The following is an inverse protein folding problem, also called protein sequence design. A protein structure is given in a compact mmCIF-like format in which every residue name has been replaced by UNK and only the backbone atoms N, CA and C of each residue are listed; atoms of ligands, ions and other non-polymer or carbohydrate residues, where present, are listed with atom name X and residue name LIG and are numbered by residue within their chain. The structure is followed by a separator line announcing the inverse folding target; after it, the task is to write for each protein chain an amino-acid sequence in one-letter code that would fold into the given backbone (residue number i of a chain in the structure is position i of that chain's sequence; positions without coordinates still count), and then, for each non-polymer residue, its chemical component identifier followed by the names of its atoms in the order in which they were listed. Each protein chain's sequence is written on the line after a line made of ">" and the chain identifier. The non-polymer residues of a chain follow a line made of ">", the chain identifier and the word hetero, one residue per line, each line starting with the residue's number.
data_IF_511869861991
#
_entry.id   IF_511869861991
#
_cell.length_a   1.000
_cell.length_b   1.000
_cell.length_c   1.000
_cell.angle_alpha   90.00
_cell.angle_beta   90.00
_cell.angle_gamma   90.00
#
_symmetry.space_group_name_H-M   'P 1'
#
loop_
_entity.id
_entity.type
_entity.pdbx_description
1 polymer ?
#
# COMPACT_ATOMS: atom_id res chain seq x y z
N UNK A 1 -63.13 -37.39 163.00
CA UNK A 1 -62.57 -38.05 161.78
C UNK A 1 -62.55 -37.19 160.47
N UNK A 2 -62.33 -36.16 159.71
CA UNK A 2 -62.21 -35.48 158.62
C UNK A 2 -61.03 -35.94 157.67
N UNK A 3 -61.51 -36.19 156.83
CA UNK A 3 -60.71 -36.82 155.29
C UNK A 3 -60.03 -35.27 155.11
N UNK A 4 -59.44 -34.90 154.92
CA UNK A 4 -58.27 -33.86 154.15
C UNK A 4 -58.33 -34.06 152.67
N UNK A 5 -58.61 -33.59 151.81
CA UNK A 5 -58.98 -33.82 150.05
C UNK A 5 -57.28 -33.02 149.45
N UNK A 6 -56.50 -33.75 149.01
CA UNK A 6 -55.78 -33.65 148.33
C UNK A 6 -55.48 -32.77 147.16
N UNK A 7 -55.58 -31.21 147.46
CA UNK A 7 -54.66 -30.99 145.60
C UNK A 7 -53.85 -31.45 144.70
N UNK A 8 -52.61 -32.29 144.74
CA UNK A 8 -52.20 -33.11 144.23
C UNK A 8 -53.36 -33.89 143.01
N UNK A 9 -54.38 -34.14 143.65
CA UNK A 9 -55.39 -35.52 142.85
C UNK A 9 -55.91 -34.48 141.92
N UNK A 10 -56.38 -33.30 141.94
CA UNK A 10 -57.25 -32.70 141.21
C UNK A 10 -56.45 -32.12 140.10
N UNK A 11 -54.95 -31.94 140.54
CA UNK A 11 -54.06 -31.36 139.58
C UNK A 11 -53.52 -32.52 138.52
N UNK A 12 -53.29 -33.36 138.88
CA UNK A 12 -53.29 -34.87 138.34
C UNK A 12 -54.39 -34.98 137.07
N UNK A 13 -55.33 -34.77 137.52
CA UNK A 13 -57.27 -35.55 137.17
C UNK A 13 -57.02 -34.32 135.87
N UNK A 14 -56.83 -32.87 135.73
CA UNK A 14 -56.81 -31.91 134.86
C UNK A 14 -55.80 -32.31 134.03
N UNK A 15 -54.42 -32.71 134.87
CA UNK A 15 -53.74 -32.87 133.75
C UNK A 15 -53.79 -34.47 132.61
N UNK A 16 -54.67 -35.41 133.34
CA UNK A 16 -54.88 -36.68 132.61
C UNK A 16 -55.91 -36.27 131.34
N UNK A 17 -57.13 -35.56 131.80
CA UNK A 17 -58.01 -34.52 130.79
C UNK A 17 -57.59 -33.57 129.75
N UNK A 18 -56.78 -32.98 130.20
CA UNK A 18 -55.46 -32.31 128.95
C UNK A 18 -54.80 -33.37 128.16
N UNK A 19 -54.48 -34.28 128.45
CA UNK A 19 -53.22 -35.04 127.73
C UNK A 19 -54.75 -35.91 126.81
N UNK A 20 -55.75 -36.48 127.77
CA UNK A 20 -56.52 -37.01 126.80
C UNK A 20 -57.49 -36.21 125.39
N UNK A 21 -57.45 -35.14 125.69
CA UNK A 21 -57.91 -33.78 124.71
C UNK A 21 -57.02 -34.01 124.02
N UNK A 22 -55.99 -33.27 124.16
CA UNK A 22 -54.64 -33.57 123.10
C UNK A 22 -54.54 -34.61 122.22
N UNK A 23 -54.67 -36.01 123.00
CA UNK A 23 -54.56 -36.83 122.42
C UNK A 23 -56.06 -37.32 121.32
N UNK A 24 -57.26 -36.84 121.49
CA UNK A 24 -58.72 -36.51 120.96
C UNK A 24 -58.33 -35.74 119.78
N UNK A 25 -57.52 -34.51 120.05
CA UNK A 25 -57.39 -33.82 118.85
C UNK A 25 -56.45 -34.40 117.31
N UNK A 26 -55.54 -35.00 118.27
CA UNK A 26 -53.98 -35.47 117.61
C UNK A 26 -55.64 -36.45 116.59
N UNK A 27 -56.06 -37.72 116.92
CA UNK A 27 -56.88 -38.59 116.33
C UNK A 27 -57.86 -38.09 115.68
N UNK A 28 -58.36 -36.72 115.72
CA UNK A 28 -59.01 -36.16 114.75
C UNK A 28 -58.84 -35.72 113.34
N UNK A 29 -56.87 -35.45 113.93
CA UNK A 29 -56.33 -35.39 112.45
C UNK A 29 -55.92 -36.37 111.56
N UNK A 30 -55.55 -37.50 112.15
CA UNK A 30 -55.33 -38.82 111.88
C UNK A 30 -55.87 -39.20 110.43
N UNK A 31 -57.12 -38.63 110.28
CA UNK A 31 -57.94 -39.06 108.89
C UNK A 31 -57.39 -37.89 107.80
N UNK A 32 -57.02 -36.79 108.17
CA UNK A 32 -56.86 -35.60 107.12
C UNK A 32 -55.37 -36.25 106.82
N UNK A 33 -54.44 -36.23 107.62
CA UNK A 33 -52.93 -36.77 107.49
C UNK A 33 -52.59 -38.48 106.58
N UNK A 34 -53.78 -39.28 106.42
CA UNK A 34 -53.95 -40.38 105.86
C UNK A 34 -54.22 -39.89 104.79
N UNK A 35 -55.43 -39.18 104.34
CA UNK A 35 -55.72 -38.64 103.17
C UNK A 35 -54.98 -37.61 102.78
N UNK A 36 -53.66 -37.25 102.62
CA UNK A 36 -52.87 -35.97 102.35
C UNK A 36 -51.86 -37.43 101.99
N UNK A 37 -51.37 -38.71 102.63
CA UNK A 37 -50.53 -38.92 102.35
C UNK A 37 -51.27 -40.12 101.18
N UNK A 38 -52.42 -40.25 101.27
CA UNK A 38 -52.78 -41.28 100.05
C UNK A 38 -53.18 -40.36 98.48
N UNK A 39 -53.45 -39.09 98.94
CA UNK A 39 -53.38 -38.38 97.92
C UNK A 39 -52.14 -38.32 97.18
N UNK A 40 -50.93 -37.84 98.25
CA UNK A 40 -49.24 -37.94 98.00
C UNK A 40 -48.84 -39.33 97.26
N UNK A 41 -49.26 -40.17 97.35
CA UNK A 41 -48.52 -41.88 97.04
C UNK A 41 -49.48 -41.74 95.61
N UNK A 42 -50.65 -41.37 95.22
CA UNK A 42 -51.53 -41.51 94.05
C UNK A 42 -50.63 -40.25 93.04
N UNK A 43 -50.25 -39.20 93.73
CA UNK A 43 -49.44 -38.26 92.50
C UNK A 43 -48.15 -38.95 92.27
N UNK A 44 -47.11 -39.40 93.49
CA UNK A 44 -46.03 -40.01 93.26
C UNK A 44 -46.09 -41.10 92.16
N UNK A 45 -47.17 -42.09 92.27
CA UNK A 45 -47.29 -43.24 91.57
C UNK A 45 -47.12 -42.62 89.89
N UNK A 46 -49.01 -41.48 89.78
CA UNK A 46 -48.74 -40.78 88.90
C UNK A 46 -47.91 -40.26 88.00
N UNK A 47 -46.89 -39.46 88.74
CA UNK A 47 -45.64 -38.81 88.21
C UNK A 47 -44.44 -39.75 87.90
N UNK A 48 -44.15 -41.01 88.65
CA UNK A 48 -43.35 -42.46 87.80
C UNK A 48 -43.83 -42.45 86.58
N UNK A 49 -45.00 -43.03 86.76
CA UNK A 49 -45.74 -43.56 85.26
C UNK A 49 -45.05 -42.29 83.98
N UNK A 50 -45.55 -41.19 84.27
CA UNK A 50 -45.10 -40.06 83.34
C UNK A 50 -43.58 -39.56 82.98
N UNK A 51 -43.11 -40.30 84.01
CA UNK A 51 -41.89 -39.86 84.11
C UNK A 51 -40.90 -41.16 82.81
N UNK A 52 -41.34 -42.47 83.44
CA UNK A 52 -41.02 -43.41 82.32
C UNK A 52 -41.37 -43.36 81.13
N UNK A 53 -42.27 -42.63 80.39
CA UNK A 53 -43.00 -42.63 79.55
C UNK A 53 -42.12 -41.43 78.44
N UNK A 54 -42.08 -40.60 79.60
CA UNK A 54 -40.77 -39.57 79.55
C UNK A 54 -39.97 -39.99 78.52
N UNK A 55 -38.89 -40.44 80.10
CA UNK A 55 -37.91 -41.86 79.64
C UNK A 55 -37.83 -41.83 78.41
N UNK A 56 -38.52 -42.78 78.02
CA UNK A 56 -39.14 -43.94 76.73
C UNK A 56 -39.02 -43.02 75.16
N UNK A 57 -39.62 -41.74 75.12
CA UNK A 57 -39.70 -40.81 74.49
C UNK A 57 -38.33 -40.17 74.34
N UNK A 58 -37.56 -39.39 74.95
CA UNK A 58 -36.24 -39.31 74.68
C UNK A 58 -35.19 -40.36 74.29
N UNK A 59 -35.50 -41.30 75.21
CA UNK A 59 -34.98 -42.38 74.14
C UNK A 59 -34.99 -42.61 72.71
N UNK A 60 -36.35 -42.85 72.23
CA UNK A 60 -36.55 -42.35 70.94
C UNK A 60 -36.01 -41.76 69.92
N UNK A 61 -36.37 -39.99 70.88
CA UNK A 61 -35.58 -39.00 70.24
C UNK A 61 -34.12 -38.86 70.03
N UNK A 62 -33.65 -39.64 70.79
CA UNK A 62 -31.87 -39.74 70.86
C UNK A 62 -31.18 -40.46 70.26
N UNK A 63 -32.52 -41.54 69.51
CA UNK A 63 -31.79 -42.62 68.34
C UNK A 63 -32.43 -42.00 66.69
N UNK A 64 -33.09 -41.34 66.93
CA UNK A 64 -33.37 -40.62 66.19
C UNK A 64 -32.35 -39.07 65.32
N UNK A 65 -31.97 -38.30 66.57
CA UNK A 65 -31.46 -38.02 66.49
C UNK A 65 -29.69 -38.77 66.06
N UNK A 66 -29.64 -39.33 66.49
CA UNK A 66 -28.09 -40.13 66.02
C UNK A 66 -28.65 -40.50 64.48
N UNK A 67 -29.72 -41.38 64.11
CA UNK A 67 -29.59 -40.84 62.72
C UNK A 67 -29.32 -40.16 61.71
N UNK A 68 -30.33 -38.48 62.46
CA UNK A 68 -30.13 -37.53 61.61
C UNK A 68 -28.50 -36.86 61.44
N UNK A 69 -27.96 -37.09 62.48
CA UNK A 69 -26.28 -37.17 62.75
C UNK A 69 -25.54 -38.09 61.80
N UNK A 70 -25.65 -39.46 62.05
CA UNK A 70 -25.04 -40.33 60.71
C UNK A 70 -25.54 -40.04 59.54
N UNK A 71 -26.74 -39.64 58.47
CA UNK A 71 -26.92 -39.10 57.54
C UNK A 71 -26.23 -37.30 57.21
N UNK A 72 -26.21 -36.50 58.02
CA UNK A 72 -25.70 -35.63 57.70
C UNK A 72 -24.14 -35.51 57.80
N UNK A 73 -23.26 -36.81 58.57
CA UNK A 73 -21.80 -37.50 58.50
C UNK A 73 -21.81 -37.82 57.25
N UNK A 74 -22.64 -38.36 56.88
CA UNK A 74 -22.65 -38.99 55.38
C UNK A 74 -22.45 -37.96 53.82
N UNK A 75 -23.51 -36.93 54.50
CA UNK A 75 -23.77 -36.51 53.27
C UNK A 75 -22.85 -34.95 52.89
N UNK A 76 -22.56 -34.52 54.05
CA UNK A 76 -21.67 -33.32 53.97
C UNK A 76 -20.41 -33.37 53.44
N UNK A 77 -19.78 -34.74 53.31
CA UNK A 77 -18.49 -34.55 52.67
C UNK A 77 -18.87 -34.40 50.94
N UNK A 78 -19.95 -35.34 50.87
CA UNK A 78 -19.91 -35.07 49.47
C UNK A 78 -20.08 -33.79 48.63
N UNK A 79 -20.98 -33.32 49.35
CA UNK A 79 -21.63 -31.74 49.20
C UNK A 79 -20.63 -30.67 49.16
N UNK A 80 -19.69 -30.62 50.03
CA UNK A 80 -18.36 -30.04 50.33
C UNK A 80 -16.95 -30.48 49.05
N UNK A 81 -17.09 -31.80 48.91
CA UNK A 81 -16.05 -31.91 47.54
C UNK A 81 -16.81 -31.56 46.33
N UNK A 82 -17.91 -31.55 46.36
CA UNK A 82 -18.77 -31.40 44.81
C UNK A 82 -18.49 -29.48 44.71
N UNK A 83 -18.71 -28.76 46.09
CA UNK A 83 -18.36 -27.20 46.37
C UNK A 83 -17.08 -27.00 45.89
N UNK A 84 -16.04 -27.81 46.05
CA UNK A 84 -14.82 -27.20 46.25
C UNK A 84 -13.99 -27.91 44.58
N UNK A 85 -15.00 -28.68 44.27
CA UNK A 85 -14.69 -29.21 42.72
C UNK A 85 -15.17 -27.97 41.43
N UNK A 86 -16.57 -27.21 42.50
CA UNK A 86 -17.41 -26.35 41.33
C UNK A 86 -16.36 -25.24 41.25
N UNK A 87 -15.43 -24.79 42.41
CA UNK A 87 -14.68 -23.89 42.79
C UNK A 87 -13.77 -22.92 41.40
N UNK A 88 -12.77 -23.99 41.18
CA UNK A 88 -12.12 -24.11 40.27
C UNK A 88 -12.51 -23.22 38.56
N UNK A 89 -13.54 -23.99 38.48
CA UNK A 89 -14.56 -23.84 37.57
C UNK A 89 -15.56 -22.61 37.37
N UNK A 90 -16.12 -22.12 38.42
CA UNK A 90 -16.17 -20.55 38.24
C UNK A 90 -14.96 -19.67 38.21
N UNK A 91 -14.13 -19.79 38.93
CA UNK A 91 -12.60 -18.95 38.36
C UNK A 91 -12.33 -18.86 37.31
N UNK A 92 -12.30 -20.13 36.76
CA UNK A 92 -11.89 -20.26 35.28
C UNK A 92 -12.91 -19.47 34.11
N UNK A 93 -14.29 -19.36 33.94
CA UNK A 93 -15.17 -18.48 33.58
C UNK A 93 -15.34 -17.13 34.23
N UNK A 94 -14.85 -16.57 35.39
CA UNK A 94 -14.58 -15.67 35.65
C UNK A 94 -13.16 -14.73 34.90
N UNK A 95 -11.89 -15.49 34.81
CA UNK A 95 -10.83 -15.20 34.16
C UNK A 95 -11.01 -15.49 32.78
N UNK A 96 -11.83 -16.24 31.91
CA UNK A 96 -11.91 -16.34 30.63
C UNK A 96 -13.12 -15.16 29.99
N UNK A 97 -14.18 -14.76 31.25
CA UNK A 97 -15.31 -13.36 31.02
C UNK A 97 -14.45 -12.32 31.01
N UNK A 98 -13.74 -11.89 31.91
CA UNK A 98 -12.76 -10.78 32.28
C UNK A 98 -12.10 -11.00 30.63
N UNK A 99 -11.50 -12.13 30.19
CA UNK A 99 -10.44 -11.79 29.10
C UNK A 99 -11.34 -10.93 27.79
N UNK A 100 -12.47 -11.77 27.76
CA UNK A 100 -13.58 -11.46 26.56
C UNK A 100 -13.68 -9.65 26.91
N UNK A 101 -14.16 -9.43 28.11
CA UNK A 101 -14.59 -8.32 28.86
C UNK A 101 -12.96 -7.11 28.04
N UNK A 102 -12.21 -6.99 28.06
CA UNK A 102 -11.20 -6.28 27.55
C UNK A 102 -10.93 -6.67 26.24
N UNK A 103 -11.49 -7.23 25.30
CA UNK A 103 -11.35 -7.49 24.00
C UNK A 103 -12.62 -6.90 23.40
N UNK A 104 -13.41 -6.94 24.10
CA UNK A 104 -15.02 -6.29 23.54
C UNK A 104 -14.36 -4.64 22.66
N UNK A 105 -13.39 -3.92 23.58
CA UNK A 105 -13.45 -2.22 23.20
C UNK A 105 -12.63 -2.18 22.09
N UNK A 106 -11.48 -2.93 21.57
CA UNK A 106 -10.74 -3.75 20.58
C UNK A 106 -11.22 -3.87 19.44
N UNK A 107 -12.50 -4.65 19.96
CA UNK A 107 -13.29 -5.21 18.52
C UNK A 107 -14.18 -4.39 18.35
N UNK A 108 -14.88 -3.53 19.12
CA UNK A 108 -16.04 -2.16 19.06
C UNK A 108 -15.08 -0.94 17.98
N UNK A 109 -13.79 -0.49 18.41
CA UNK A 109 -13.04 0.14 17.73
C UNK A 109 -12.66 -0.30 16.22
N UNK A 110 -12.48 -1.68 16.01
CA UNK A 110 -12.56 -1.95 14.93
C UNK A 110 -13.61 -2.01 13.73
N UNK A 111 -14.69 -2.54 14.37
CA UNK A 111 -15.89 -2.18 13.50
C UNK A 111 -16.16 -0.94 13.34
N UNK A 112 -15.71 0.31 14.05
CA UNK A 112 -15.90 1.75 13.86
C UNK A 112 -14.96 2.29 12.98
N UNK A 113 -13.68 1.61 12.73
CA UNK A 113 -13.13 1.64 11.51
C UNK A 113 -13.26 1.51 10.44
N UNK A 114 -13.56 -0.09 10.25
CA UNK A 114 -14.09 -0.21 8.93
C UNK A 114 -15.65 -0.08 8.60
N UNK A 115 -16.76 0.67 9.24
CA UNK A 115 -17.47 1.80 9.06
C UNK A 115 -17.17 2.73 8.21
N UNK A 116 -16.23 3.65 9.11
CA UNK A 116 -15.73 4.67 8.71
C UNK A 116 -15.00 4.44 6.95
N UNK A 117 -13.73 3.16 6.61
CA UNK A 117 -13.84 2.78 5.58
C UNK A 117 -14.63 2.88 4.64
N UNK A 118 -15.89 1.95 4.62
CA UNK A 118 -16.62 1.66 3.85
C UNK A 118 -17.64 2.94 3.57
N UNK A 119 -17.50 3.83 4.74
CA UNK A 119 -18.46 5.33 4.51
C UNK A 119 -17.49 5.98 3.23
N UNK A 120 -16.00 5.97 3.58
CA UNK A 120 -15.10 6.45 1.91
C UNK A 120 -15.34 6.01 1.20
N UNK A 121 -15.72 4.62 0.82
CA UNK A 121 -15.47 4.22 -0.65
C UNK A 121 -17.15 4.12 -1.31
N UNK A 122 -18.11 4.24 -0.39
CA UNK A 122 -19.52 4.64 -0.60
C UNK A 122 -19.54 6.02 -1.33
N UNK A 123 -18.97 7.04 -0.50
CA UNK A 123 -18.78 8.48 -0.89
C UNK A 123 -18.05 8.69 -2.16
N UNK A 124 -17.04 7.55 -2.43
CA UNK A 124 -15.98 7.63 -4.06
C UNK A 124 -16.54 7.28 -4.85
N UNK A 125 -17.25 6.06 -4.98
CA UNK A 125 -18.12 5.05 -5.31
C UNK A 125 -18.36 6.18 -6.71
N UNK A 126 -19.10 6.84 -6.86
CA UNK A 126 -19.48 7.79 -7.85
C UNK A 126 -18.59 8.25 -8.80
N UNK A 127 -17.79 8.84 -7.95
CA UNK A 127 -16.91 9.72 -8.82
C UNK A 127 -15.62 8.78 -9.61
N UNK A 128 -15.57 7.46 -8.75
CA UNK A 128 -15.06 5.90 -9.51
C UNK A 128 -15.53 5.36 -10.93
N UNK A 129 -16.87 5.37 -10.74
CA UNK A 129 -18.30 5.27 -11.98
C UNK A 129 -18.18 5.94 -13.13
N UNK A 130 -18.18 7.30 -12.41
CA UNK A 130 -17.78 8.43 -13.55
C UNK A 130 -16.64 8.81 -14.41
N UNK A 131 -15.52 8.47 -13.79
CA UNK A 131 -14.30 8.34 -14.58
C UNK A 131 -14.14 7.06 -15.44
N UNK A 132 -14.62 5.69 -15.13
CA UNK A 132 -14.48 4.51 -15.69
C UNK A 132 -15.56 5.07 -17.00
N UNK A 133 -16.99 5.80 -16.73
CA UNK A 133 -17.83 6.28 -17.87
C UNK A 133 -16.78 6.63 -18.97
N UNK A 134 -16.21 7.87 -18.62
CA UNK A 134 -15.49 8.77 -19.33
C UNK A 134 -14.22 7.77 -19.96
N UNK A 135 -13.74 6.76 -19.21
CA UNK A 135 -12.32 6.47 -19.96
C UNK A 135 -13.26 5.64 -21.43
N UNK A 136 -14.19 4.78 -20.91
CA UNK A 136 -15.09 3.94 -21.71
C UNK A 136 -15.53 4.93 -22.86
N UNK A 137 -16.11 6.12 -22.91
CA UNK A 137 -16.22 7.10 -23.67
C UNK A 137 -15.13 7.66 -24.47
N UNK A 138 -14.23 7.73 -23.93
CA UNK A 138 -12.90 7.97 -24.62
C UNK A 138 -12.16 7.27 -25.23
N UNK A 139 -12.36 5.62 -25.12
CA UNK A 139 -11.59 4.35 -25.84
C UNK A 139 -12.95 4.57 -27.09
N UNK A 140 -13.93 4.57 -26.74
CA UNK A 140 -15.13 4.46 -28.02
C UNK A 140 -15.06 4.87 -28.86
N UNK A 141 -14.66 6.85 -28.82
CA UNK A 141 -14.07 7.90 -29.44
C UNK A 141 -12.87 7.36 -30.79
N UNK A 142 -12.02 6.38 -29.68
CA UNK A 142 -10.60 7.09 -30.37
C UNK A 142 -10.69 5.77 -31.28
N UNK A 143 -11.40 4.89 -30.86
CA UNK A 143 -11.91 3.41 -31.75
C UNK A 143 -12.44 3.96 -32.98
N UNK A 144 -13.37 4.78 -33.03
CA UNK A 144 -14.05 5.48 -34.10
C UNK A 144 -13.06 5.96 -34.58
N UNK A 145 -12.22 7.10 -34.10
CA UNK A 145 -11.51 7.90 -34.62
C UNK A 145 -9.69 6.68 -35.73
N UNK A 146 -9.70 5.76 -35.27
CA UNK A 146 -8.67 4.55 -35.97
C UNK A 146 -9.39 4.14 -36.83
N UNK A 147 -11.09 3.77 -36.30
CA UNK A 147 -11.62 3.10 -37.64
C UNK A 147 -11.92 3.73 -38.91
N UNK A 148 -11.77 5.10 -39.24
CA UNK A 148 -11.49 6.45 -39.99
C UNK A 148 -10.13 6.29 -40.48
N UNK A 149 -9.49 6.50 -40.17
CA UNK A 149 -7.95 6.13 -40.61
C UNK A 149 -7.26 5.68 -41.11
N UNK A 150 -8.24 4.08 -40.50
CA UNK A 150 -7.50 2.66 -41.27
C UNK A 150 -7.65 2.59 -42.78
N UNK A 151 -8.75 3.29 -43.51
CA UNK A 151 -9.09 3.26 -45.14
C UNK A 151 -7.85 4.71 -45.51
N UNK A 152 -7.94 5.21 -44.93
CA UNK A 152 -6.41 6.47 -45.42
C UNK A 152 -5.33 5.37 -45.50
N UNK A 153 -4.69 4.76 -44.25
CA UNK A 153 -3.58 4.00 -44.37
C UNK A 153 -3.55 2.85 -45.27
N UNK A 154 -4.83 2.56 -45.65
CA UNK A 154 -4.54 1.61 -46.74
C UNK A 154 -3.89 2.26 -48.11
N UNK A 155 -5.54 2.93 -48.46
CA UNK A 155 -4.63 4.38 -49.87
C UNK A 155 -3.67 4.24 -49.98
N UNK A 156 -2.66 4.94 -48.98
CA UNK A 156 -1.27 5.56 -48.97
C UNK A 156 -0.02 4.45 -48.97
N UNK A 157 -0.57 3.66 -48.22
CA UNK A 157 0.31 2.00 -48.95
C UNK A 157 -0.06 1.72 -50.02
N UNK A 158 -1.11 1.84 -50.89
CA UNK A 158 -1.42 1.76 -52.45
C UNK A 158 -0.79 2.83 -53.27
N UNK A 159 -0.42 3.96 -52.59
CA UNK A 159 -0.13 4.52 -53.47
C UNK A 159 1.60 4.88 -53.20
N UNK A 160 2.59 4.51 -52.38
CA UNK A 160 3.43 4.05 -52.37
C UNK A 160 4.01 2.58 -52.94
N UNK A 161 3.18 2.29 -52.88
CA UNK A 161 3.48 0.45 -53.78
C UNK A 161 3.31 1.26 -55.65
N UNK A 162 2.58 1.63 -55.51
CA UNK A 162 1.93 2.38 -57.15
C UNK A 162 3.50 3.27 -57.46
N UNK A 163 4.09 4.13 -56.70
CA UNK A 163 5.20 4.96 -57.08
C UNK A 163 6.27 4.05 -56.51
N UNK A 164 6.31 3.00 -56.22
CA UNK A 164 7.85 2.21 -55.85
C UNK A 164 7.48 1.46 -57.50
N UNK A 165 6.51 0.90 -57.91
CA UNK A 165 6.34 0.39 -59.17
C UNK A 165 6.78 1.59 -60.25
N UNK A 166 6.39 2.77 -60.24
CA UNK A 166 6.58 4.04 -61.26
C UNK A 166 8.40 4.43 -61.72
N UNK A 167 8.80 4.77 -60.24
CA UNK A 167 9.93 5.09 -60.14
C UNK A 167 11.03 4.54 -61.05
N UNK A 168 10.96 3.35 -60.91
CA UNK A 168 11.98 2.78 -61.35
C UNK A 168 11.91 2.91 -63.03
N UNK A 169 10.57 2.63 -63.60
CA UNK A 169 10.52 3.02 -64.76
C UNK A 169 10.39 4.35 -65.51
N UNK A 170 10.46 5.46 -64.57
CA UNK A 170 10.84 6.90 -64.81
C UNK A 170 12.29 6.56 -64.71
N UNK A 171 13.04 6.60 -63.86
CA UNK A 171 14.58 5.87 -63.73
C UNK A 171 15.10 5.52 -65.09
N UNK A 172 14.41 4.48 -65.31
CA UNK A 172 14.95 3.68 -66.95
C UNK A 172 14.88 4.22 -67.80
N UNK A 173 13.67 4.97 -68.13
CA UNK A 173 13.25 5.88 -69.09
C UNK A 173 14.55 7.56 -69.37
N UNK A 174 14.67 7.84 -68.17
CA UNK A 174 16.00 8.83 -68.04
C UNK A 174 17.29 8.48 -68.60
N UNK A 175 17.28 7.31 -68.22
CA UNK A 175 19.05 6.77 -68.37
C UNK A 175 18.71 6.50 -69.78
N UNK A 176 18.23 6.14 -70.41
CA UNK A 176 17.36 5.70 -71.63
C UNK A 176 17.77 7.27 -72.46
N UNK A 177 17.42 8.22 -71.99
CA UNK A 177 17.25 9.70 -72.71
C UNK A 177 18.75 10.12 -72.67
N UNK A 178 19.40 9.62 -71.60
CA UNK A 178 20.56 10.36 -71.29
C UNK A 178 21.54 9.36 -71.98
N UNK A 179 21.50 8.23 -72.32
CA UNK A 179 22.35 7.16 -73.65
C UNK A 179 21.99 8.04 -75.00
N UNK A 180 20.63 8.43 -75.12
CA UNK A 180 19.80 8.50 -76.31
C UNK A 180 21.00 9.85 -76.81
N UNK A 181 20.90 11.22 -75.46
CA UNK A 181 21.27 12.77 -75.51
C UNK A 181 22.99 12.72 -75.51
N UNK A 182 23.32 11.86 -75.29
CA UNK A 182 25.10 11.61 -75.22
C UNK A 182 25.38 11.09 -76.50
N UNK A 183 24.54 9.97 -77.07
CA UNK A 183 24.98 9.54 -78.59
C UNK A 183 24.77 10.54 -79.42
N UNK A 184 23.24 11.21 -79.41
CA UNK A 184 23.20 12.73 -80.12
C UNK A 184 23.87 13.76 -79.59
N UNK A 185 24.10 14.14 -78.32
CA UNK A 185 25.76 15.08 -78.47
C UNK A 185 26.92 14.39 -78.57
N UNK A 186 27.11 13.11 -79.03
CA UNK A 186 28.16 12.65 -79.60
C UNK A 186 28.54 12.61 -80.65
N UNK A 187 27.16 12.53 -81.81
CA UNK A 187 27.19 12.84 -83.27
C UNK A 187 27.13 14.32 -83.25
N UNK A 188 26.17 15.21 -82.76
CA UNK A 188 25.96 16.81 -82.66
C UNK A 188 27.94 17.08 -82.31
N UNK A 189 27.98 16.88 -81.30
CA UNK A 189 29.61 17.39 -80.78
C UNK A 189 31.13 16.77 -81.96
N UNK A 190 30.50 15.62 -82.89
CA UNK A 190 31.39 15.68 -83.78
C UNK A 190 31.20 16.52 -84.68
N UNK A 191 29.85 17.12 -85.05
CA UNK A 191 29.24 18.15 -85.78
C UNK A 191 29.78 19.80 -85.27
N UNK A 192 30.95 20.26 -85.16
CA UNK A 192 31.00 21.94 -84.79
C UNK A 192 30.83 22.29 -83.11
N UNK A 193 31.64 23.44 -82.73
CA UNK A 193 31.64 24.51 -81.90
C UNK A 193 32.28 23.85 -80.51
N UNK A 194 34.31 23.89 -80.47
CA UNK A 194 34.73 24.55 -79.92
C UNK A 194 34.17 25.68 -79.28
N UNK A 195 33.62 25.77 -77.91
CA UNK A 195 33.30 27.08 -76.59
C UNK A 195 32.55 27.37 -76.00
N UNK A 196 33.19 27.41 -74.50
CA UNK A 196 32.45 27.83 -73.82
C UNK A 196 31.20 27.47 -73.03
N UNK A 197 31.43 26.23 -72.02
CA UNK A 197 30.82 25.84 -71.06
C UNK A 197 31.18 24.88 -70.03
N UNK A 198 32.37 25.45 -69.72
CA UNK A 198 33.40 25.79 -68.33
C UNK A 198 33.08 26.12 -67.03
N UNK A 199 31.82 25.92 -66.32
CA UNK A 199 31.51 26.22 -65.08
C UNK A 199 30.53 25.49 -64.07
N UNK A 200 31.18 24.42 -63.52
CA UNK A 200 31.07 23.51 -62.45
C UNK A 200 32.29 22.58 -62.68
N UNK A 201 33.51 22.62 -61.91
CA UNK A 201 34.11 21.67 -61.54
C UNK A 201 33.11 20.37 -60.93
N UNK A 202 32.86 19.39 -61.80
CA UNK A 202 31.93 17.94 -60.90
C UNK A 202 33.04 17.80 -60.24
N UNK A 203 33.49 18.06 -58.79
CA UNK A 203 33.57 17.12 -57.78
C UNK A 203 33.09 15.80 -57.80
N UNK A 204 33.54 14.11 -57.25
CA UNK A 204 33.45 13.81 -56.94
C UNK A 204 32.63 13.59 -55.66
N UNK A 205 31.35 13.06 -55.33
CA UNK A 205 30.59 12.76 -54.18
C UNK A 205 31.42 12.94 -52.82
N UNK A 206 32.36 11.82 -53.08
CA UNK A 206 32.79 11.38 -51.90
C UNK A 206 33.69 12.81 -51.55
N UNK A 207 33.99 13.87 -52.26
CA UNK A 207 34.59 15.03 -51.87
C UNK A 207 33.55 15.88 -51.02
N UNK A 208 33.02 16.31 -51.86
CA UNK A 208 31.66 17.02 -50.94
C UNK A 208 31.26 16.37 -50.27
N UNK A 209 30.99 15.12 -50.02
CA UNK A 209 30.50 14.27 -48.51
C UNK A 209 31.21 14.77 -47.23
N UNK A 210 32.85 14.78 -47.53
CA UNK A 210 33.92 15.03 -46.80
C UNK A 210 33.72 16.64 -46.30
N UNK A 211 33.21 17.75 -46.65
CA UNK A 211 33.21 19.68 -46.82
C UNK A 211 31.81 19.63 -46.74
N UNK A 212 31.18 18.63 -46.08
CA UNK A 212 29.96 18.91 -45.76
C UNK A 212 30.24 19.63 -44.00
N UNK A 213 29.73 21.20 -43.87
CA UNK A 213 29.90 21.25 -42.44
C UNK A 213 31.21 22.35 -42.78
N UNK A 214 31.91 23.26 -43.75
CA UNK A 214 32.43 23.99 -43.97
C UNK A 214 32.21 25.45 -43.58
N UNK A 215 30.35 25.64 -43.10
CA UNK A 215 29.81 26.47 -43.26
C UNK A 215 29.02 25.53 -42.09
N UNK A 216 29.17 26.38 -40.50
CA UNK A 216 28.48 25.89 -38.92
C UNK A 216 26.90 26.46 -39.31
N UNK A 217 26.34 25.06 -39.34
CA UNK A 217 24.68 25.49 -39.55
C UNK A 217 24.29 26.70 -38.61
N UNK A 218 24.81 27.05 -37.70
CA UNK A 218 24.53 27.92 -36.61
C UNK A 218 25.16 29.23 -36.86
N UNK A 219 26.04 29.00 -38.05
CA UNK A 219 26.74 30.80 -38.26
C UNK A 219 25.16 31.17 -39.33
N UNK A 220 25.77 32.67 -39.15
CA UNK A 220 25.28 33.61 -39.81
C UNK A 220 25.49 33.74 -42.02
N UNK A 221 26.82 32.70 -42.11
CA UNK A 221 27.06 32.11 -43.19
C UNK A 221 26.01 31.21 -43.68
N UNK A 222 25.72 30.23 -42.69
CA UNK A 222 24.38 29.08 -42.97
C UNK A 222 22.86 29.88 -43.08
N UNK A 223 22.82 31.50 -42.75
CA UNK A 223 21.53 31.66 -42.75
C UNK A 223 21.15 32.55 -44.20
N UNK A 224 22.84 33.22 -44.63
CA UNK A 224 22.58 34.03 -46.04
C UNK A 224 23.12 33.52 -47.20
N UNK A 225 24.23 32.25 -46.92
CA UNK A 225 24.73 31.88 -48.12
C UNK A 225 23.95 30.87 -48.73
N UNK A 226 23.73 30.88 -50.24
CA UNK A 226 23.02 29.58 -51.20
C UNK A 226 23.67 28.73 -51.54
N UNK A 227 23.30 27.37 -51.79
CA UNK A 227 23.60 26.23 -52.09
C UNK A 227 25.20 26.30 -53.42
N UNK A 228 24.23 27.53 -54.10
CA UNK A 228 25.41 27.87 -54.85
C UNK A 228 26.60 28.37 -54.23
N UNK A 229 26.09 29.16 -53.49
CA UNK A 229 27.66 30.00 -52.71
C UNK A 229 28.56 28.72 -51.86
N UNK A 230 27.94 28.17 -51.48
CA UNK A 230 28.88 26.88 -51.02
C UNK A 230 29.13 25.89 -51.31
N UNK A 231 28.86 25.96 -52.56
CA UNK A 231 29.58 24.66 -53.72
C UNK A 231 30.72 25.27 -54.14
N UNK A 232 30.68 26.78 -54.42
CA UNK A 232 31.55 27.31 -55.24
C UNK A 232 32.91 27.37 -53.86
N UNK A 233 32.30 28.11 -52.68
CA UNK A 233 33.61 27.98 -51.89
C UNK A 233 34.08 26.18 -51.97
N UNK A 234 33.39 25.25 -51.74
CA UNK A 234 33.70 23.76 -51.65
C UNK A 234 35.13 23.62 -52.59
N UNK A 235 34.65 24.10 -54.05
CA UNK A 235 35.51 24.14 -55.02
C UNK A 235 36.69 24.87 -54.49
N UNK A 236 36.68 25.98 -54.34
CA UNK A 236 38.04 26.86 -53.74
C UNK A 236 38.85 26.66 -52.39
N UNK A 237 37.81 25.76 -51.88
CA UNK A 237 38.99 25.04 -50.36
C UNK A 237 39.27 23.45 -51.33
N UNK A 238 39.00 23.04 -52.14
CA UNK A 238 39.77 21.43 -52.35
C UNK A 238 40.80 22.06 -52.91
N UNK A 239 41.07 23.26 -54.11
CA UNK A 239 42.22 23.66 -54.97
C UNK A 239 42.98 24.65 -53.67
N UNK A 240 43.00 25.23 -53.09
CA UNK A 240 43.57 25.75 -52.12
C UNK A 240 44.71 24.55 -51.20
N UNK A 241 43.57 23.73 -50.70
CA UNK A 241 44.16 22.39 -49.83
C UNK A 241 45.17 21.85 -50.65
N UNK A 242 45.11 21.57 -52.38
CA UNK A 242 45.97 20.68 -53.10
C UNK A 242 46.84 21.58 -53.76
N UNK A 243 47.09 23.15 -53.74
CA UNK A 243 48.25 23.80 -54.00
C UNK A 243 49.41 23.48 -52.75
N UNK A 244 50.16 23.99 -52.58
CA UNK A 244 50.84 23.69 -52.00
C UNK A 244 51.48 25.11 -51.59
N UNK A 245 51.88 25.93 -52.65
CA UNK A 245 52.51 27.57 -53.06
C UNK A 245 50.92 28.51 -52.69
N UNK A 246 50.02 28.05 -52.70
CA UNK A 246 48.73 29.12 -52.55
C UNK A 246 48.14 28.97 -51.15
N UNK A 247 48.31 30.36 -50.63
CA UNK A 247 47.62 30.87 -49.43
C UNK A 247 46.57 30.49 -49.16
N UNK A 248 45.98 32.23 -50.34
CA UNK A 248 44.74 32.51 -49.91
C UNK A 248 43.82 32.27 -51.24
N UNK A 249 42.55 31.99 -51.00
CA UNK A 249 41.66 31.96 -52.41
C UNK A 249 40.61 32.71 -52.77
N UNK A 250 39.96 33.30 -53.26
CA UNK A 250 38.88 34.47 -53.15
C UNK A 250 37.62 33.42 -54.36
N UNK A 251 36.51 33.70 -53.62
CA UNK A 251 35.46 33.33 -54.66
C UNK A 251 34.15 34.27 -54.22
N UNK A 252 33.77 34.50 -55.59
CA UNK A 252 32.71 35.64 -55.55
C UNK A 252 30.97 34.79 -56.67
N UNK A 253 30.13 34.69 -56.24
CA UNK A 253 29.19 34.43 -56.77
C UNK A 253 28.20 35.52 -57.43
N UNK A 254 28.55 35.74 -58.91
CA UNK A 254 27.75 36.56 -59.33
C UNK A 254 26.40 36.98 -60.02
N UNK A 255 25.47 35.81 -59.22
CA UNK A 255 23.86 35.72 -59.17
C UNK A 255 23.60 35.83 -57.62
N UNK A 256 24.58 35.61 -56.78
CA UNK A 256 24.26 35.85 -55.20
C UNK A 256 24.33 37.42 -55.08
N UNK A 257 25.67 37.75 -55.79
CA UNK A 257 26.66 39.16 -55.24
C UNK A 257 27.44 38.85 -53.55
N UNK A 258 27.32 37.28 -53.07
CA UNK A 258 28.46 37.11 -52.24
C UNK A 258 29.65 37.00 -52.59
N UNK A 259 30.47 37.38 -51.97
CA UNK A 259 31.93 37.10 -52.34
C UNK A 259 32.52 36.59 -50.56
N UNK A 260 34.13 36.05 -50.92
CA UNK A 260 34.83 36.13 -49.68
C UNK A 260 36.11 35.49 -49.80
N UNK A 261 36.88 35.28 -48.94
CA UNK A 261 38.18 35.19 -49.40
C UNK A 261 38.31 33.53 -48.06
N UNK A 262 39.49 32.61 -48.42
CA UNK A 262 39.43 31.41 -47.98
C UNK A 262 40.87 31.96 -47.50
N UNK A 263 41.57 31.63 -46.58
CA UNK A 263 42.99 31.32 -46.24
C UNK A 263 43.34 30.26 -45.39
N UNK A 264 44.19 29.48 -46.10
CA UNK A 264 44.97 28.57 -45.96
C UNK A 264 46.00 28.54 -44.56
N UNK A 265 45.74 27.67 -43.28
CA UNK A 265 47.02 28.20 -41.97
C UNK A 265 47.83 26.79 -41.95
N UNK A 266 48.85 26.84 -41.18
CA UNK A 266 49.92 25.85 -41.32
C UNK A 266 49.46 24.45 -40.99
N UNK A 267 49.86 23.84 -41.54
CA UNK A 267 49.94 22.31 -41.53
C UNK A 267 50.00 21.64 -39.93
N UNK A 268 49.47 20.79 -39.08
CA UNK A 268 49.45 20.28 -37.99
C UNK A 268 49.33 19.26 -38.45
N UNK A 269 49.64 18.00 -36.87
CA UNK A 269 49.28 16.85 -37.07
C UNK A 269 48.33 17.16 -35.49
N UNK A 270 46.96 15.89 -36.10
CA UNK A 270 46.12 15.99 -34.82
C UNK A 270 46.11 14.30 -35.16
N UNK A 271 45.70 13.48 -33.71
CA UNK A 271 45.87 11.78 -34.21
C UNK A 271 46.78 11.35 -35.17
N UNK A 272 47.84 11.95 -35.81
CA UNK A 272 49.06 10.99 -36.44
C UNK A 272 48.02 11.63 -38.14
N UNK A 273 47.33 12.00 -37.89
CA UNK A 273 46.66 13.02 -39.41
C UNK A 273 46.97 14.21 -39.71
N UNK A 274 47.25 14.52 -41.02
CA UNK A 274 47.74 15.98 -40.93
C UNK A 274 46.37 16.94 -41.33
N UNK A 275 46.68 17.66 -40.51
CA UNK A 275 45.20 18.91 -40.67
C UNK A 275 46.00 20.45 -40.99
N UNK A 276 44.32 20.74 -41.53
CA UNK A 276 45.06 22.24 -42.01
C UNK A 276 43.82 23.40 -41.38
N UNK A 277 44.19 24.11 -40.42
CA UNK A 277 43.19 25.13 -39.98
C UNK A 277 42.80 26.40 -41.37
N UNK A 278 41.65 26.31 -41.80
CA UNK A 278 40.86 26.90 -42.96
C UNK A 278 40.44 28.09 -42.43
N UNK A 279 40.40 29.41 -42.64
CA UNK A 279 39.75 30.72 -42.34
C UNK A 279 38.84 31.07 -43.75
N UNK A 280 37.86 31.49 -43.59
CA UNK A 280 36.77 31.94 -44.37
C UNK A 280 36.09 33.27 -43.49
N UNK A 281 36.33 34.00 -44.90
CA UNK A 281 35.87 35.48 -44.58
C UNK A 281 34.83 35.96 -45.47
N UNK A 282 33.68 35.97 -45.28
CA UNK A 282 32.38 35.68 -46.08
C UNK A 282 32.07 37.00 -45.88
N UNK A 283 31.93 37.50 -47.20
CA UNK A 283 30.52 39.03 -47.03
C UNK A 283 29.35 38.63 -48.04
N UNK A 284 28.58 39.03 -47.52
CA UNK A 284 26.87 38.66 -47.69
C UNK A 284 26.02 40.37 -47.74
N UNK A 285 25.72 40.71 -48.62
CA UNK A 285 25.23 42.22 -48.38
C UNK A 285 25.98 43.58 -47.92
N UNK A 286 25.66 43.92 -46.48
CA UNK A 286 25.67 44.54 -45.55
C UNK A 286 26.99 43.93 -44.68
N UNK A 287 26.41 42.14 -44.41
CA UNK A 287 26.88 41.24 -43.33
C UNK A 287 28.65 40.62 -43.70
N UNK A 288 29.32 40.63 -42.82
CA UNK A 288 30.14 39.99 -42.84
C UNK A 288 31.11 38.89 -41.50
N UNK A 289 31.05 37.51 -42.43
CA UNK A 289 31.14 36.72 -41.00
C UNK A 289 32.58 35.71 -40.78
N UNK A 290 33.47 35.97 -40.27
CA UNK A 290 34.57 34.77 -40.35
C UNK A 290 34.29 33.72 -39.61
N UNK A 291 34.81 32.47 -40.69
CA UNK A 291 34.56 31.27 -40.01
C UNK A 291 36.00 30.33 -39.74
N UNK A 292 36.03 29.24 -38.97
CA UNK A 292 37.39 29.17 -38.80
C UNK A 292 36.94 27.12 -38.69
N UNK A 293 37.69 26.89 -39.80
CA UNK A 293 36.87 25.29 -39.41
C UNK A 293 38.68 24.23 -39.34
N UNK A 294 38.45 23.35 -38.98
CA UNK A 294 39.85 22.27 -39.41
C UNK A 294 39.83 21.35 -39.98
N UNK A 295 40.41 20.88 -41.37
CA UNK A 295 40.18 20.12 -42.63
C UNK A 295 41.34 19.05 -42.35
N UNK A 296 41.02 18.32 -41.69
CA UNK A 296 41.76 16.52 -41.80
C UNK A 296 41.87 15.91 -42.88
N UNK A 297 43.23 15.28 -43.38
CA UNK A 297 43.08 14.21 -44.64
C UNK A 297 43.33 12.78 -43.73
N UNK A 298 41.43 12.42 -44.63
CA UNK A 298 41.35 11.03 -44.36
C UNK A 298 41.98 9.73 -44.37
N UNK A 299 42.05 8.81 -44.32
CA UNK A 299 42.59 7.57 -44.96
C UNK A 299 42.90 7.56 -46.39
N UNK A 300 41.71 7.81 -47.11
CA UNK A 300 41.61 8.06 -48.77
C UNK A 300 42.39 8.87 -49.16
N UNK A 301 42.72 9.76 -48.54
CA UNK A 301 43.46 11.38 -48.67
C UNK A 301 42.89 12.20 -49.25
N UNK A 302 41.19 11.90 -48.93
CA UNK A 302 40.37 13.67 -48.91
C UNK A 302 40.55 14.56 -47.77
N UNK A 303 40.29 15.57 -47.96
CA UNK A 303 39.64 16.40 -47.20
C UNK A 303 38.59 16.30 -46.41
N UNK A 304 38.44 16.48 -44.84
CA UNK A 304 37.19 16.30 -44.20
C UNK A 304 37.12 17.32 -43.40
N UNK A 305 36.29 17.78 -42.89
CA UNK A 305 35.86 18.81 -41.14
C UNK A 305 35.58 18.27 -40.26
N UNK A 306 36.74 18.63 -39.02
CA UNK A 306 36.56 17.98 -38.10
C UNK A 306 36.49 18.77 -36.92
#
# INVERSE_FOLDING_TARGET
>A
MIKKFSYSQTLLALAITLLALSLFKFTLQIPALLSVINSTTKTVDSVTLKVDGIVNEVALVRLEVAKVRALVAQQTPAILSQVEASLPIVQQVIIESESYSKQLPALMQQLANIEQQVALVQTSMPAILKRIDAVVKTTDNTTAEVARWRPHSTRYLEEITLSRDYIPQYLTRIENTVVDAKTIGKEASSGLVSGFLKGVITLPFEVVAGLTGIVDVNSRSAKYLTAQDVALMQEKVVLLLNDNQQTTSAWHNVKSGHRGTISKGRETKRNQQPCIKVTFDNHFGSGKETLQELMCRDDKGLWKVN
#
